data_IF_276033004168
#
_entry.id   IF_276033004168
#
_cell.length_a   1.000
_cell.length_b   1.000
_cell.length_c   1.000
_cell.angle_alpha   90.00
_cell.angle_beta   90.00
_cell.angle_gamma   90.00
#
_symmetry.space_group_name_H-M   'P 1'
#
loop_
_entity.id
_entity.type
_entity.pdbx_description
1 polymer ?
#
# COMPACT_ATOMS: atom_id res chain seq x y z
N UNK A 1 30.98 -8.63 12.43
CA UNK A 1 29.76 -9.62 12.67
C UNK A 1 28.87 -9.99 14.18
N UNK A 2 27.64 -9.89 13.89
CA UNK A 2 26.73 -9.91 15.41
C UNK A 2 27.08 -11.72 15.87
N UNK A 3 27.23 -11.82 16.71
CA UNK A 3 27.47 -13.01 17.54
C UNK A 3 26.06 -13.60 17.71
N UNK A 4 26.55 -14.96 17.96
CA UNK A 4 24.72 -16.05 18.20
C UNK A 4 24.15 -16.05 18.84
N UNK A 5 24.56 -15.18 20.61
CA UNK A 5 23.70 -14.66 21.27
C UNK A 5 23.18 -12.85 20.74
N UNK A 6 23.68 -12.91 20.29
CA UNK A 6 23.08 -10.91 19.94
C UNK A 6 21.64 -11.45 18.28
N UNK A 7 21.83 -12.68 18.00
CA UNK A 7 20.90 -13.17 17.05
C UNK A 7 19.79 -13.25 17.88
N UNK A 8 20.02 -14.36 18.96
CA UNK A 8 18.99 -14.91 19.72
C UNK A 8 18.18 -14.17 20.49
N UNK A 9 19.00 -12.85 21.30
CA UNK A 9 18.12 -11.59 21.83
C UNK A 9 17.43 -10.79 20.80
N UNK A 10 17.83 -10.58 19.96
CA UNK A 10 17.08 -9.74 18.81
C UNK A 10 16.04 -10.73 18.14
N UNK A 11 16.20 -12.22 17.80
CA UNK A 11 14.80 -12.75 17.71
C UNK A 11 13.73 -13.24 18.80
N UNK A 12 14.18 -12.73 19.38
CA UNK A 12 12.94 -13.01 21.16
C UNK A 12 12.92 -11.60 21.52
N UNK A 13 13.24 -10.56 21.54
CA UNK A 13 12.62 -9.35 21.39
C UNK A 13 11.83 -8.84 20.06
N UNK A 14 11.86 -9.26 18.92
CA UNK A 14 11.40 -9.10 17.69
C UNK A 14 9.72 -9.71 17.77
N UNK A 15 9.70 -11.21 18.48
CA UNK A 15 8.71 -11.96 19.06
C UNK A 15 7.59 -11.32 19.75
N UNK A 16 8.60 -10.38 20.94
CA UNK A 16 7.66 -9.75 21.73
C UNK A 16 6.88 -8.46 21.29
N UNK A 17 7.40 -7.33 19.94
CA UNK A 17 6.82 -6.64 19.18
C UNK A 17 5.42 -6.94 19.28
N UNK A 18 4.10 -6.24 19.42
CA UNK A 18 3.31 -6.39 18.74
C UNK A 18 2.86 -6.04 16.68
N UNK A 19 3.27 -6.47 16.45
CA UNK A 19 3.52 -5.45 15.09
C UNK A 19 1.81 -5.48 14.59
N UNK A 20 0.75 -6.43 14.62
CA UNK A 20 -0.44 -5.84 13.89
C UNK A 20 -1.10 -4.92 15.11
N UNK A 21 -0.40 -4.50 16.03
CA UNK A 21 -0.73 -2.69 16.59
C UNK A 21 -0.32 -1.90 15.73
N UNK A 22 1.42 -1.52 15.58
CA UNK A 22 2.18 -0.84 14.53
C UNK A 22 1.22 -0.76 12.97
N UNK A 23 0.81 -1.81 12.15
CA UNK A 23 0.02 -1.77 11.34
C UNK A 23 -1.43 -1.19 11.46
N UNK A 24 -2.11 -1.15 12.19
CA UNK A 24 -3.34 -0.56 12.62
C UNK A 24 -3.37 0.63 13.18
N UNK A 25 -2.50 1.48 13.10
CA UNK A 25 -1.89 2.91 13.70
C UNK A 25 -2.41 4.05 12.60
N UNK A 26 -3.33 4.53 13.28
CA UNK A 26 -3.42 5.98 11.98
C UNK A 26 -2.66 6.88 12.04
N UNK A 27 -2.49 7.65 11.07
CA UNK A 27 -1.60 8.79 10.69
C UNK A 27 -1.57 9.98 11.88
N UNK A 28 -2.96 10.47 12.13
CA UNK A 28 -2.59 11.15 13.12
C UNK A 28 -2.23 10.65 14.66
N UNK A 29 -2.51 9.23 14.62
CA UNK A 29 -1.96 8.73 16.18
C UNK A 29 -0.25 8.46 16.23
N UNK A 30 0.30 8.70 14.56
CA UNK A 30 1.87 8.60 14.39
C UNK A 30 2.21 10.12 14.58
N UNK A 31 1.44 10.93 14.30
CA UNK A 31 1.82 12.66 14.14
C UNK A 31 1.81 12.61 15.82
N UNK A 32 1.00 12.39 16.53
CA UNK A 32 0.66 12.33 18.27
C UNK A 32 2.18 11.99 18.56
N UNK A 33 2.46 11.04 18.19
CA UNK A 33 3.59 9.90 18.50
C UNK A 33 5.32 10.71 18.12
N UNK A 34 4.88 11.83 17.17
CA UNK A 34 6.28 12.51 16.51
C UNK A 34 6.05 13.63 17.11
N UNK A 35 4.80 14.24 17.88
CA UNK A 35 5.17 15.55 18.36
C UNK A 35 5.31 15.37 19.88
N UNK A 36 5.89 14.14 20.33
CA UNK A 36 6.82 14.27 21.87
C UNK A 36 8.10 14.88 21.66
N UNK A 37 8.41 14.70 20.48
CA UNK A 37 10.14 15.24 20.09
C UNK A 37 10.06 16.60 19.66
N UNK A 38 10.44 17.67 20.64
CA UNK A 38 10.26 19.06 20.24
C UNK A 38 11.67 19.41 18.93
N UNK A 39 12.35 18.36 19.06
CA UNK A 39 13.64 18.74 17.93
C UNK A 39 12.81 18.11 16.58
N UNK A 40 12.09 17.47 16.24
CA UNK A 40 11.13 16.36 14.84
C UNK A 40 10.61 17.65 14.26
N UNK A 41 10.59 18.10 13.41
CA UNK A 41 9.53 18.70 12.53
C UNK A 41 9.30 17.47 11.34
N UNK A 42 7.69 17.45 11.13
CA UNK A 42 6.98 16.60 10.20
C UNK A 42 7.15 17.28 8.95
N UNK A 43 7.52 16.42 7.91
CA UNK A 43 7.76 16.57 6.52
C UNK A 43 6.36 17.45 6.21
N UNK A 44 6.67 18.28 5.36
CA UNK A 44 5.39 18.98 4.85
C UNK A 44 4.93 17.66 3.34
N UNK A 45 3.70 18.00 3.02
CA UNK A 45 3.24 17.40 1.51
C UNK A 45 3.93 17.25 0.45
N UNK A 46 4.69 18.33 0.09
CA UNK A 46 5.63 18.59 -0.73
C UNK A 46 6.33 18.12 -0.66
N UNK A 47 7.39 17.58 0.21
CA UNK A 47 8.59 16.65 0.79
C UNK A 47 8.30 15.42 0.30
N UNK A 48 6.56 14.72 1.50
CA UNK A 48 6.20 13.72 1.15
C UNK A 48 6.29 13.31 -0.47
N UNK A 49 5.65 14.31 -1.05
CA UNK A 49 5.15 13.65 -2.71
C UNK A 49 6.62 13.13 -3.25
N UNK A 50 7.73 13.98 -3.07
CA UNK A 50 9.25 13.26 -3.68
C UNK A 50 9.90 12.28 -2.78
N UNK A 51 9.01 11.60 -2.16
CA UNK A 51 9.50 10.26 -1.49
C UNK A 51 8.27 8.81 -2.75
N UNK A 52 9.52 8.35 -3.56
CA UNK A 52 8.76 7.31 -4.10
C UNK A 52 8.44 6.26 -3.26
N UNK A 53 7.09 5.85 -2.89
CA UNK A 53 6.62 4.88 -1.84
C UNK A 53 6.98 3.71 -2.55
N UNK A 54 7.95 2.72 -1.77
CA UNK A 54 7.94 1.66 -2.04
C UNK A 54 7.08 0.83 -1.54
N UNK A 55 6.20 0.36 -2.83
CA UNK A 55 5.08 -0.86 -2.19
C UNK A 55 5.50 -2.43 -1.99
N UNK A 56 5.05 -2.67 -1.07
CA UNK A 56 5.71 -3.95 -0.87
C UNK A 56 5.51 -5.12 -1.38
N UNK A 57 6.41 -5.87 -1.77
CA UNK A 57 5.88 -6.73 -2.75
C UNK A 57 4.97 -7.89 -3.28
N UNK A 58 4.37 -7.87 -1.64
CA UNK A 58 2.82 -8.49 -1.69
C UNK A 58 1.96 -7.61 -2.24
N UNK A 59 1.94 -6.36 -1.85
CA UNK A 59 0.63 -5.01 -2.21
C UNK A 59 1.09 -5.34 -3.83
N UNK A 60 2.30 -4.95 -4.46
CA UNK A 60 2.56 -4.77 -5.74
C UNK A 60 1.95 -5.98 -6.45
N UNK A 61 2.14 -7.00 -6.43
CA UNK A 61 1.27 -8.73 -6.61
C UNK A 61 -0.38 -8.43 -6.56
N UNK A 62 -0.68 -7.51 -5.09
CA UNK A 62 -1.91 -7.88 -5.27
C UNK A 62 -2.82 -6.79 -6.22
N UNK A 63 -2.22 -5.85 -6.19
CA UNK A 63 -2.68 -4.22 -7.37
C UNK A 63 -2.17 -4.51 -9.10
N UNK A 64 -1.55 -5.62 -8.94
CA UNK A 64 -1.50 -5.83 -10.34
C UNK A 64 -2.46 -7.09 -10.84
N UNK A 65 -2.72 -8.00 -10.11
CA UNK A 65 -3.80 -8.48 -10.01
C UNK A 65 -5.04 -7.70 -10.22
N UNK A 66 -5.23 -7.46 -9.17
CA UNK A 66 -7.15 -5.96 -9.72
C UNK A 66 -6.47 -4.84 -10.48
N UNK A 67 -5.29 -4.50 -11.12
CA UNK A 67 -5.86 -4.28 -12.13
C UNK A 67 -6.05 -4.97 -13.91
N UNK A 68 -5.35 -6.59 -13.57
CA UNK A 68 -5.78 -6.94 -14.42
C UNK A 68 -7.14 -7.64 -14.30
N UNK A 69 -7.76 -7.65 -13.65
CA UNK A 69 -9.55 -7.83 -13.07
C UNK A 69 -10.25 -6.86 -14.10
N UNK A 70 -9.46 -5.65 -13.12
CA UNK A 70 -10.26 -4.28 -14.33
C UNK A 70 -10.47 -4.53 -16.04
N UNK A 71 -9.04 -4.40 -15.84
CA UNK A 71 -8.70 -5.03 -17.27
C UNK A 71 -9.90 -6.07 -18.58
N UNK A 72 -9.82 -7.35 -17.62
CA UNK A 72 -10.52 -7.92 -17.93
C UNK A 72 -12.35 -8.16 -18.12
N UNK A 73 -13.04 -7.17 -16.92
CA UNK A 73 -13.92 -6.85 -17.26
C UNK A 73 -14.13 -5.77 -17.60
N UNK A 74 -13.16 -4.86 -18.59
CA UNK A 74 -13.37 -3.57 -19.15
C UNK A 74 -13.72 -4.07 -20.63
N UNK A 75 -12.78 -5.54 -20.74
CA UNK A 75 -13.00 -6.38 -22.56
C UNK A 75 -14.12 -7.04 -22.80
N UNK A 76 -14.26 -7.42 -21.33
CA UNK A 76 -16.01 -8.44 -21.72
C UNK A 76 -17.09 -7.79 -21.58
N UNK A 77 -17.35 -6.36 -21.34
CA UNK A 77 -18.26 -5.40 -21.35
C UNK A 77 -17.84 -4.66 -22.69
N UNK A 78 -16.77 -4.63 -23.36
CA UNK A 78 -16.61 -4.05 -24.80
C UNK A 78 -17.23 -5.25 -25.68
N UNK A 79 -17.47 -6.52 -25.65
CA UNK A 79 -17.75 -7.47 -26.51
C UNK A 79 -19.28 -7.61 -26.88
N UNK A 80 -19.72 -7.10 -25.34
CA UNK A 80 -21.94 -7.45 -25.11
C UNK A 80 -21.94 -6.17 -25.25
N UNK A 81 -21.83 -5.18 -26.00
CA UNK A 81 -21.92 -4.13 -27.46
C UNK A 81 -23.14 -4.71 -27.96
N UNK A 82 -24.71 -4.80 -28.02
CA UNK A 82 -25.95 -5.25 -28.83
C UNK A 82 -25.65 -4.25 -30.03
N UNK A 83 -25.16 -4.66 -31.44
CA UNK A 83 -25.35 -4.94 -32.74
C UNK A 83 -26.56 -3.40 -32.91
N UNK A 84 -26.14 -2.00 -32.53
CA UNK A 84 -27.56 -1.20 -33.39
C UNK A 84 -28.54 -1.77 -34.40
N UNK A 85 -29.47 -2.38 -34.85
CA UNK A 85 -29.56 -1.83 -36.06
C UNK A 85 -29.39 -1.13 -36.80
N UNK A 86 -29.29 -1.33 -38.17
CA UNK A 86 -29.53 -0.31 -39.22
C UNK A 86 -30.73 -0.76 -39.80
N UNK A 87 -31.80 0.55 -39.41
CA UNK A 87 -33.00 0.89 -40.03
C UNK A 87 -32.77 2.29 -40.67
N UNK A 88 -32.33 2.71 -41.58
CA UNK A 88 -33.09 2.45 -43.09
C UNK A 88 -34.68 2.74 -43.36
N UNK A 89 -34.66 3.72 -43.55
CA UNK A 89 -35.98 4.68 -44.30
C UNK A 89 -35.86 6.48 -44.11
N UNK A 90 -35.43 6.77 -45.28
CA UNK A 90 -36.12 7.14 -46.67
C UNK A 90 -36.62 8.77 -46.41
#
# INVERSE_FOLDING_TARGET
MPTKKQLEEAERLAKTIDWARFDAMTDEEIRQAWAWDPDMTWPTDEELAEFDLVIPAKARREMAAARAAAKQKSEAAADDEPAKPKDAAE
#
